data_IF_932124790025
#
_entry.id   IF_932124790025
#
_cell.length_a   1.000
_cell.length_b   1.000
_cell.length_c   1.000
_cell.angle_alpha   90.00
_cell.angle_beta   90.00
_cell.angle_gamma   90.00
#
_symmetry.space_group_name_H-M   'P 1'
#
loop_
_entity.id
_entity.type
_entity.pdbx_description
1 polymer ?
#
# COMPACT_ATOMS: atom_id res chain seq x y z
N UNK A 1 -20.48 1.39 2.15
CA UNK A 1 -19.32 1.89 2.88
C UNK A 1 -18.84 1.05 3.79
N UNK A 2 -19.72 0.03 4.18
CA UNK A 2 -18.63 -1.32 4.72
C UNK A 2 -18.25 -2.61 4.14
N UNK A 3 -19.04 -2.47 2.83
CA UNK A 3 -18.88 -3.62 1.66
C UNK A 3 -17.36 -3.01 1.10
N UNK A 4 -17.54 -1.89 0.96
CA UNK A 4 -15.71 -1.54 0.37
C UNK A 4 -14.70 -1.86 1.14
N UNK A 5 -14.55 -1.31 2.08
CA UNK A 5 -13.53 -1.48 3.65
C UNK A 5 -13.45 -3.01 3.55
N UNK A 6 -14.46 -4.10 3.23
CA UNK A 6 -14.60 -5.64 3.54
C UNK A 6 -14.23 -6.15 2.44
N UNK A 7 -14.56 -5.18 1.10
CA UNK A 7 -13.78 -6.18 0.03
C UNK A 7 -12.08 -5.82 0.01
N UNK A 8 -11.93 -4.93 0.81
CA UNK A 8 -10.72 -4.30 0.47
C UNK A 8 -9.37 -5.62 1.78
N UNK A 9 -9.76 -5.40 2.67
CA UNK A 9 -9.61 -6.64 3.67
C UNK A 9 -9.29 -8.03 2.63
N UNK A 10 -10.40 -8.27 2.27
CA UNK A 10 -10.53 -9.59 1.56
C UNK A 10 -9.56 -9.63 0.15
N UNK A 11 -9.33 -8.88 -0.52
CA UNK A 11 -8.96 -8.54 -1.41
C UNK A 11 -7.32 -8.52 -1.20
N UNK A 12 -6.70 -7.92 0.23
CA UNK A 12 -5.32 -7.86 1.02
C UNK A 12 -5.35 -9.31 1.31
N UNK A 13 -5.89 -10.04 2.28
CA UNK A 13 -5.87 -11.48 2.92
C UNK A 13 -5.41 -12.53 1.21
N UNK A 14 -5.94 -12.65 0.31
CA UNK A 14 -5.74 -13.39 -0.76
C UNK A 14 -5.18 -13.19 -1.15
N UNK A 15 -3.93 -12.02 -1.10
CA UNK A 15 -2.66 -11.30 -1.59
C UNK A 15 -1.46 -12.64 -1.46
N UNK A 16 -0.61 -13.41 -2.73
CA UNK A 16 0.44 -14.18 -2.36
C UNK A 16 1.58 -13.98 -1.52
N UNK A 17 1.85 -12.93 -1.91
CA UNK A 17 2.83 -12.09 -0.50
C UNK A 17 2.31 -10.53 -0.34
N UNK A 18 3.30 -9.80 0.55
CA UNK A 18 3.62 -8.65 1.39
C UNK A 18 3.30 -7.47 0.43
N UNK A 19 4.29 -7.77 -0.79
CA UNK A 19 4.33 -6.59 -1.63
C UNK A 19 3.22 -6.20 -2.58
N UNK A 20 2.27 -7.40 -3.01
CA UNK A 20 0.93 -7.59 -3.71
C UNK A 20 -0.37 -7.18 -3.05
N UNK A 21 -0.12 -7.45 -1.38
CA UNK A 21 -1.00 -7.04 -0.42
C UNK A 21 -0.88 -5.71 -0.09
N UNK A 22 0.25 -5.32 -0.46
CA UNK A 22 0.91 -3.63 -0.13
C UNK A 22 0.03 -2.79 -1.21
N UNK A 23 0.60 -3.85 -2.38
CA UNK A 23 -0.18 -2.76 -4.03
C UNK A 23 -1.34 -2.53 -3.87
N UNK A 24 -1.85 -3.63 -4.12
CA UNK A 24 -3.48 -3.73 -3.55
C UNK A 24 -4.11 -3.13 -2.71
N UNK A 25 -3.75 -2.66 -1.71
CA UNK A 25 -3.99 -1.95 -0.08
C UNK A 25 -3.89 -0.15 -0.91
N UNK A 26 -2.92 -0.01 -1.20
CA UNK A 26 -2.55 1.45 -1.76
C UNK A 26 -3.27 2.15 -2.74
N UNK A 27 -3.81 1.06 -3.44
CA UNK A 27 -4.45 1.30 -4.72
C UNK A 27 -6.33 1.30 -4.43
N UNK A 28 -6.74 0.65 -4.12
CA UNK A 28 -7.91 0.27 -3.32
C UNK A 28 -8.37 1.32 -2.16
N UNK A 29 -6.89 1.90 -2.01
CA UNK A 29 -7.39 3.03 -0.57
C UNK A 29 -7.73 4.67 -1.17
N UNK A 30 -6.33 4.68 -2.42
CA UNK A 30 -6.72 5.77 -3.16
C UNK A 30 -8.37 5.64 -3.69
N UNK A 31 -8.46 4.93 -4.10
CA UNK A 31 -9.96 4.73 -4.81
C UNK A 31 -10.83 5.17 -4.20
N UNK A 32 -11.03 4.78 -2.88
CA UNK A 32 -11.79 5.07 -1.96
C UNK A 32 -12.24 6.12 -1.35
N UNK A 33 -11.24 7.02 -1.32
CA UNK A 33 -10.77 7.98 -0.74
C UNK A 33 -11.05 9.29 -1.75
N UNK A 34 -10.91 8.78 -2.66
CA UNK A 34 -10.68 9.63 -3.99
C UNK A 34 -9.73 10.71 -3.95
N UNK A 35 -8.65 10.30 -3.44
CA UNK A 35 -7.23 10.55 -3.25
C UNK A 35 -6.39 10.80 -4.12
N UNK A 36 -5.34 12.06 -4.63
CA UNK A 36 -4.64 11.98 -5.76
C UNK A 36 -3.35 11.24 -5.02
N UNK A 37 -3.13 10.82 -4.14
CA UNK A 37 -2.06 9.56 -3.80
C UNK A 37 -2.32 8.59 -2.23
N UNK A 38 -1.87 7.53 -2.26
CA UNK A 38 -1.70 6.79 -1.54
C UNK A 38 -0.48 5.74 -1.23
N UNK A 39 0.28 5.86 -0.17
CA UNK A 39 1.66 5.18 0.14
C UNK A 39 1.86 4.83 1.16
N UNK A 40 2.37 3.76 1.54
CA UNK A 40 2.80 2.97 2.95
C UNK A 40 3.68 3.16 2.76
N UNK A 41 4.62 3.02 4.16
CA UNK A 41 6.13 2.73 4.50
C UNK A 41 6.23 1.83 5.37
N UNK A 42 7.56 0.97 5.23
CA UNK A 42 7.44 -0.27 6.48
C UNK A 42 8.63 0.75 7.20
N UNK A 43 8.96 0.63 8.69
CA UNK A 43 9.39 0.46 9.92
C UNK A 43 10.64 -0.22 9.31
N UNK A 44 12.51 0.01 8.95
CA UNK A 44 13.45 -1.21 8.94
C UNK A 44 14.35 -0.86 10.21
N UNK A 45 13.70 -1.87 11.40
CA UNK A 45 14.43 -1.36 12.32
C UNK A 45 15.35 -1.70 12.77
N UNK A 46 16.48 -2.23 11.94
CA UNK A 46 17.91 -2.59 11.23
C UNK A 46 18.41 -1.19 11.18
N UNK A 47 18.08 -0.71 10.05
CA UNK A 47 18.61 0.79 9.56
C UNK A 47 17.74 1.82 10.75
N UNK A 48 16.87 1.76 11.30
CA UNK A 48 15.78 2.36 11.75
C UNK A 48 15.52 3.59 11.16
N UNK A 49 15.27 3.20 9.60
CA UNK A 49 14.30 3.77 8.58
C UNK A 49 13.58 3.71 7.86
N UNK A 50 12.48 4.40 7.80
CA UNK A 50 11.35 4.27 6.63
C UNK A 50 11.44 3.94 5.20
N UNK A 51 11.10 2.95 4.87
CA UNK A 51 10.95 1.99 3.16
C UNK A 51 10.01 2.22 2.80
N UNK A 52 10.00 3.41 1.72
CA UNK A 52 8.55 2.88 0.85
C UNK A 52 8.69 1.59 0.30
N UNK A 53 7.13 0.94 0.87
CA UNK A 53 6.76 -0.17 0.35
C UNK A 53 5.86 -0.49 -1.24
N UNK A 54 5.23 0.45 -1.05
CA UNK A 54 4.03 0.33 -2.09
C UNK A 54 3.59 1.73 -2.09
N UNK A 55 3.35 2.38 -3.32
CA UNK A 55 2.46 3.83 -3.53
C UNK A 55 1.10 3.53 -5.05
N UNK A 56 0.46 4.49 -4.70
CA UNK A 56 -0.44 4.56 -5.85
C UNK A 56 -0.23 6.24 -6.19
N UNK A 57 0.31 7.29 -7.00
CA UNK A 57 -0.64 8.20 -7.40
C UNK A 57 1.05 8.87 -7.34
N UNK A 58 2.06 8.57 -6.50
CA UNK A 58 4.34 8.58 -6.84
C UNK A 58 4.55 7.86 -7.89
N UNK A 59 5.66 8.49 -8.13
CA UNK A 59 6.64 7.72 -8.68
C UNK A 59 6.75 5.98 -8.21
N UNK A 60 6.74 4.81 -8.71
CA UNK A 60 6.67 3.45 -8.56
C UNK A 60 7.80 3.12 -8.57
N UNK A 61 9.12 4.19 -9.20
CA UNK A 61 10.11 3.95 -9.14
C UNK A 61 10.86 4.03 -7.63
N UNK A 62 9.95 4.90 -7.02
CA UNK A 62 10.92 5.67 -5.44
C UNK A 62 10.26 4.07 -4.65
N UNK A 63 10.04 2.94 -5.28
CA UNK A 63 9.67 1.57 -3.97
C UNK A 63 10.90 1.12 -3.64
N UNK A 64 11.43 1.01 -1.98
CA UNK A 64 12.36 0.20 -1.95
C UNK A 64 13.73 1.03 -2.26
N UNK A 65 13.40 2.28 -2.32
CA UNK A 65 14.45 3.84 -1.98
C UNK A 65 14.42 3.92 -0.83
N UNK A 66 15.58 4.80 -0.15
CA UNK A 66 15.52 5.24 0.78
C UNK A 66 16.14 6.55 0.66
#
# INVERSE_FOLDING_TARGET
MLETLRRIVQDVSAAPDLSSALAITVNRIRDAMNSAACTVYLADEDNREFVLMATAGLNPQAIGQI
#
